data_IF_271770847936
#
_entry.id   IF_271770847936
#
_cell.length_a   1.000
_cell.length_b   1.000
_cell.length_c   1.000
_cell.angle_alpha   90.00
_cell.angle_beta   90.00
_cell.angle_gamma   90.00
#
_symmetry.space_group_name_H-M   'P 1'
#
loop_
_entity.id
_entity.type
_entity.pdbx_description
1 polymer ?
#
# COMPACT_ATOMS: atom_id res chain seq x y z
N UNK A 1 -46.19 67.09 3.93
CA UNK A 1 -46.71 66.08 4.36
C UNK A 1 -45.92 65.04 4.76
N UNK A 2 -45.31 64.48 6.14
CA UNK A 2 -44.93 63.64 6.45
C UNK A 2 -45.62 62.15 7.38
N UNK A 3 -45.74 61.36 6.68
CA UNK A 3 -46.81 60.12 7.19
C UNK A 3 -45.19 59.89 8.55
N UNK A 4 -45.79 59.94 9.38
CA UNK A 4 -44.92 58.98 11.06
C UNK A 4 -44.57 57.41 10.91
N UNK A 5 -43.49 57.40 10.86
CA UNK A 5 -42.84 55.84 10.89
C UNK A 5 -42.89 55.38 11.98
N UNK A 6 -43.90 54.20 11.84
CA UNK A 6 -44.52 53.02 12.79
C UNK A 6 -43.20 52.03 13.98
N UNK A 7 -43.16 52.63 15.29
CA UNK A 7 -41.98 51.95 15.28
C UNK A 7 -41.56 50.16 15.81
N UNK A 8 -42.15 49.28 15.34
CA UNK A 8 -41.98 48.01 15.28
C UNK A 8 -42.87 47.26 14.29
N UNK A 9 -42.10 47.06 12.93
CA UNK A 9 -41.96 45.98 12.04
C UNK A 9 -42.13 44.50 12.82
N UNK A 10 -43.24 43.40 13.53
CA UNK A 10 -42.92 42.27 13.50
C UNK A 10 -42.09 41.38 12.47
N UNK A 11 -41.53 40.76 12.74
CA UNK A 11 -40.62 39.32 12.10
C UNK A 11 -41.92 38.69 11.38
N UNK A 12 -41.80 38.28 10.38
CA UNK A 12 -42.60 37.08 9.56
C UNK A 12 -41.65 36.31 8.67
N UNK A 13 -42.19 35.18 8.72
CA UNK A 13 -41.55 34.26 6.84
C UNK A 13 -41.56 34.92 5.85
N UNK A 14 -42.30 35.97 5.38
CA UNK A 14 -42.58 36.76 4.25
C UNK A 14 -41.46 38.04 4.24
N UNK A 15 -41.28 38.63 5.29
CA UNK A 15 -40.47 39.48 5.95
C UNK A 15 -38.93 39.33 6.91
N UNK A 16 -38.08 39.25 6.00
CA UNK A 16 -36.42 39.09 6.42
C UNK A 16 -35.95 40.14 7.22
N UNK A 17 -36.81 41.49 6.98
CA UNK A 17 -35.86 42.86 7.61
C UNK A 17 -35.71 42.97 8.89
N UNK A 18 -35.87 41.70 9.94
CA UNK A 18 -35.25 41.35 10.97
C UNK A 18 -34.00 40.75 11.23
N UNK A 19 -33.20 39.77 9.95
CA UNK A 19 -32.03 39.55 9.97
C UNK A 19 -31.60 40.75 8.88
N UNK A 20 -32.62 41.03 7.64
CA UNK A 20 -31.89 41.81 7.08
C UNK A 20 -31.08 42.97 7.18
N UNK A 21 -32.12 43.94 7.79
CA UNK A 21 -31.63 45.45 8.44
C UNK A 21 -30.28 45.31 9.53
N UNK A 22 -30.17 44.52 10.61
CA UNK A 22 -29.16 44.42 11.59
C UNK A 22 -27.70 43.85 10.06
N UNK A 23 -27.91 43.12 9.45
CA UNK A 23 -26.71 42.40 9.17
C UNK A 23 -26.49 43.77 8.02
N UNK A 24 -27.02 44.43 6.78
CA UNK A 24 -27.10 45.62 6.12
C UNK A 24 -26.25 46.71 7.07
N UNK A 25 -26.56 46.95 8.45
CA UNK A 25 -25.91 48.25 9.02
C UNK A 25 -25.00 47.58 9.36
N UNK A 26 -24.44 46.04 9.63
CA UNK A 26 -23.41 45.66 10.23
C UNK A 26 -22.10 45.84 8.84
N UNK A 27 -22.47 45.36 7.87
CA UNK A 27 -21.74 45.26 6.29
C UNK A 27 -21.29 46.96 6.17
N UNK A 28 -22.45 47.80 6.17
CA UNK A 28 -22.12 49.43 6.12
C UNK A 28 -20.88 49.67 7.09
N UNK A 29 -21.32 49.69 8.34
CA UNK A 29 -20.63 50.06 9.58
C UNK A 29 -18.83 49.37 8.73
N UNK A 30 -18.92 48.14 8.58
CA UNK A 30 -17.45 47.19 8.66
C UNK A 30 -16.91 47.67 7.19
N UNK A 31 -17.68 48.21 6.22
CA UNK A 31 -17.36 49.30 4.71
C UNK A 31 -16.97 50.22 5.10
N UNK A 32 -17.41 51.57 5.90
CA UNK A 32 -17.27 52.58 6.43
C UNK A 32 -15.80 52.79 7.46
N UNK A 33 -15.59 51.21 7.81
CA UNK A 33 -14.26 51.19 8.74
C UNK A 33 -12.86 50.81 8.00
N UNK A 34 -13.30 50.09 6.97
CA UNK A 34 -12.48 49.21 5.83
C UNK A 34 -11.92 50.44 4.98
N UNK A 35 -12.88 51.48 4.41
CA UNK A 35 -12.62 52.62 3.37
C UNK A 35 -11.72 53.58 4.31
N UNK A 36 -12.19 54.11 6.08
CA UNK A 36 -11.12 54.52 6.66
C UNK A 36 -10.01 53.90 6.17
N UNK A 37 -9.75 52.81 6.82
CA UNK A 37 -8.08 52.22 7.33
C UNK A 37 -8.34 51.20 6.18
N UNK A 38 -7.81 51.19 5.18
CA UNK A 38 -7.79 50.03 4.26
C UNK A 38 -6.72 49.18 4.45
N UNK A 39 -5.29 49.42 4.61
CA UNK A 39 -4.52 48.46 5.11
C UNK A 39 -4.44 47.40 6.23
N UNK A 40 -5.16 47.41 7.20
CA UNK A 40 -5.03 46.27 7.92
C UNK A 40 -5.92 44.99 7.14
N UNK A 41 -6.97 45.33 6.51
CA UNK A 41 -7.90 44.70 5.38
C UNK A 41 -6.98 43.88 4.48
N UNK A 42 -6.02 44.73 3.67
CA UNK A 42 -5.28 44.29 2.25
C UNK A 42 -4.45 43.51 3.32
N UNK A 43 -3.39 43.84 4.33
CA UNK A 43 -2.02 43.00 4.89
C UNK A 43 -2.36 41.90 5.45
N UNK A 44 -3.43 42.18 6.37
CA UNK A 44 -4.01 41.04 7.42
C UNK A 44 -4.55 39.45 6.69
N UNK A 45 -5.14 39.83 5.98
CA UNK A 45 -5.33 38.32 5.11
C UNK A 45 -4.48 37.60 4.37
N UNK A 46 -3.30 38.11 3.33
CA UNK A 46 -2.32 37.61 3.17
C UNK A 46 -1.21 37.59 3.87
N UNK A 47 -1.30 37.55 4.87
CA UNK A 47 0.03 37.84 6.71
C UNK A 47 -0.52 36.59 7.06
N UNK A 48 -1.65 36.35 7.39
CA UNK A 48 -2.58 34.91 7.67
C UNK A 48 -2.48 33.67 6.88
N UNK A 49 -3.03 34.10 5.75
CA UNK A 49 -2.75 33.20 5.05
C UNK A 49 -1.13 32.21 4.76
N UNK A 50 -0.41 33.30 4.75
CA UNK A 50 1.02 33.00 4.58
C UNK A 50 1.53 32.32 6.33
N UNK A 51 0.97 32.69 7.11
CA UNK A 51 0.88 31.96 8.50
C UNK A 51 0.94 30.53 8.55
N UNK A 52 -0.89 30.50 8.12
CA UNK A 52 -1.71 29.28 8.12
C UNK A 52 -0.99 28.33 6.87
N UNK A 53 -0.27 29.25 5.83
CA UNK A 53 0.24 28.45 5.01
C UNK A 53 1.84 27.40 5.09
N UNK A 54 2.30 28.41 5.92
CA UNK A 54 3.61 27.50 6.32
C UNK A 54 3.71 25.95 6.82
N UNK A 55 1.95 25.68 7.56
CA UNK A 55 1.95 24.57 7.47
C UNK A 55 2.32 23.66 6.65
N UNK A 56 2.33 24.13 5.23
CA UNK A 56 2.38 22.80 3.88
C UNK A 56 3.44 22.43 3.88
N UNK A 57 4.42 22.77 4.54
CA UNK A 57 5.84 22.74 4.42
C UNK A 57 6.09 21.09 5.08
N UNK A 58 5.06 21.12 6.23
CA UNK A 58 5.18 19.72 6.99
C UNK A 58 4.36 18.64 6.49
N UNK A 59 3.88 19.05 5.37
CA UNK A 59 3.03 18.04 4.57
C UNK A 59 3.50 16.73 3.91
N UNK A 60 4.67 16.94 3.05
CA UNK A 60 5.44 15.64 2.58
C UNK A 60 5.61 14.48 3.75
N UNK A 61 6.18 15.18 4.66
CA UNK A 61 6.31 14.30 5.97
C UNK A 61 5.42 13.92 6.57
N UNK A 62 4.04 13.89 7.08
CA UNK A 62 2.58 13.92 7.23
C UNK A 62 1.71 13.09 7.01
N UNK A 63 2.44 12.80 5.21
CA UNK A 63 1.46 12.23 4.61
C UNK A 63 1.13 10.58 5.13
N UNK A 64 0.45 10.13 4.80
CA UNK A 64 0.04 8.82 5.09
C UNK A 64 -0.22 8.09 4.16
N UNK A 65 0.41 7.29 3.52
CA UNK A 65 0.31 6.48 2.19
C UNK A 65 0.14 5.04 2.60
N UNK A 66 -0.30 4.88 3.85
CA UNK A 66 -1.01 3.59 4.34
C UNK A 66 -2.57 2.93 3.64
N UNK A 67 -2.43 2.23 3.14
CA UNK A 67 -3.90 2.26 1.97
C UNK A 67 -4.92 1.69 3.39
N UNK A 68 -4.50 0.70 4.28
CA UNK A 68 -5.26 0.23 5.14
C UNK A 68 -6.04 1.06 5.73
N UNK A 69 -5.33 2.31 6.91
CA UNK A 69 -5.47 3.33 7.26
C UNK A 69 -6.38 4.26 6.60
N UNK A 70 -6.09 4.58 5.30
CA UNK A 70 -7.18 5.80 4.27
C UNK A 70 -8.62 4.94 4.05
N UNK A 71 -8.68 3.57 4.27
CA UNK A 71 -9.71 2.96 3.37
C UNK A 71 -10.57 2.32 4.22
N UNK A 72 -10.06 2.11 5.41
CA UNK A 72 -10.48 1.13 6.41
C UNK A 72 -10.47 1.75 8.38
N UNK A 73 -11.66 1.80 8.70
CA UNK A 73 -12.29 2.49 10.15
C UNK A 73 -10.54 2.11 10.77
N UNK A 74 -10.97 3.01 11.78
CA UNK A 74 -9.14 2.74 12.67
C UNK A 74 -9.28 1.81 13.75
N UNK A 75 -11.05 1.67 13.93
CA UNK A 75 -11.82 1.23 15.28
C UNK A 75 -12.41 -0.14 14.67
N UNK A 76 -12.29 -0.20 13.65
CA UNK A 76 -12.71 -1.36 13.02
C UNK A 76 -12.87 -3.40 13.89
N UNK A 77 -13.75 -3.69 14.06
CA UNK A 77 -13.39 -5.21 14.71
C UNK A 77 -12.59 -5.85 14.00
N UNK A 78 -12.37 -6.52 13.12
CA UNK A 78 -10.72 -6.90 12.23
C UNK A 78 -9.94 -6.50 12.54
N UNK A 79 -9.60 -4.75 12.91
CA UNK A 79 -8.49 -4.27 13.61
C UNK A 79 -8.22 -4.55 14.84
N UNK A 80 -9.17 -4.91 15.78
CA UNK A 80 -9.56 -5.29 17.17
C UNK A 80 -9.24 -6.92 17.21
N UNK A 81 -9.45 -7.95 16.37
CA UNK A 81 -9.02 -8.85 15.93
C UNK A 81 -7.66 -8.97 15.91
N UNK A 82 -7.12 -8.30 14.99
CA UNK A 82 -5.78 -8.67 14.66
C UNK A 82 -5.12 -7.91 15.76
N UNK A 83 -5.41 -7.19 16.38
CA UNK A 83 -4.38 -6.86 17.46
C UNK A 83 -4.46 -7.21 18.74
N UNK A 84 -5.53 -8.47 19.00
CA UNK A 84 -5.58 -9.38 19.63
C UNK A 84 -4.52 -10.69 19.33
N UNK A 85 -4.97 -11.22 18.10
CA UNK A 85 -3.74 -12.02 17.56
C UNK A 85 -2.40 -11.91 17.72
N UNK A 86 -2.42 -10.29 17.05
CA UNK A 86 -0.42 -10.10 17.64
C UNK A 86 -0.17 -9.99 18.72
N UNK A 87 -1.06 -9.71 20.00
CA UNK A 87 -0.79 -9.68 21.41
C UNK A 87 -0.30 -11.32 21.78
N UNK A 88 -1.39 -11.97 21.27
CA UNK A 88 -1.49 -13.38 22.01
C UNK A 88 -0.23 -14.48 20.87
N UNK A 89 -0.40 -14.09 19.77
CA UNK A 89 0.65 -14.63 18.82
C UNK A 89 1.75 -14.15 17.92
N UNK A 90 2.97 -13.46 19.34
CA UNK A 90 3.84 -12.63 18.41
C UNK A 90 4.53 -13.08 17.23
N UNK A 91 4.90 -12.55 16.04
CA UNK A 91 5.84 -13.19 15.46
C UNK A 91 7.13 -13.21 15.69
N UNK A 92 7.74 -13.97 14.97
CA UNK A 92 9.96 -13.44 14.74
C UNK A 92 10.43 -13.44 13.92
N UNK A 93 10.36 -12.67 13.07
CA UNK A 93 10.46 -12.72 11.42
C UNK A 93 11.85 -12.73 11.67
N UNK A 94 13.16 -12.29 12.31
CA UNK A 94 13.58 -12.91 12.72
C UNK A 94 14.87 -13.99 12.49
N UNK A 95 14.18 -14.53 13.04
CA UNK A 95 14.32 -16.36 13.24
C UNK A 95 13.52 -17.47 12.97
N UNK A 96 12.16 -17.10 13.41
CA UNK A 96 10.96 -18.42 13.06
C UNK A 96 10.27 -18.08 12.06
N UNK A 97 10.65 -17.02 11.01
CA UNK A 97 8.99 -16.49 9.61
C UNK A 97 8.65 -17.73 9.06
N UNK A 98 7.57 -17.65 9.17
CA UNK A 98 6.14 -18.02 8.45
C UNK A 98 5.49 -16.90 7.61
N UNK A 99 5.41 -17.44 6.90
CA UNK A 99 4.20 -16.68 5.72
C UNK A 99 3.19 -17.17 6.28
N UNK A 100 2.78 -17.85 6.10
CA UNK A 100 1.22 -18.96 6.78
C UNK A 100 0.99 -18.59 7.83
N UNK A 101 1.74 -17.86 9.08
CA UNK A 101 1.19 -17.72 10.07
C UNK A 101 1.06 -16.07 10.43
N UNK A 102 1.43 -15.08 9.24
CA UNK A 102 1.04 -14.01 9.30
C UNK A 102 0.11 -13.16 10.05
N UNK A 103 -0.35 -12.69 10.99
CA UNK A 103 -1.72 -11.90 11.02
C UNK A 103 -1.77 -10.76 10.22
N UNK A 104 -0.96 -10.51 9.53
CA UNK A 104 -0.82 -9.12 8.43
C UNK A 104 -1.08 -9.79 6.87
N UNK A 105 -0.63 -8.45 5.68
CA UNK A 105 -0.50 -9.07 4.54
C UNK A 105 0.90 -9.69 4.45
N UNK A 106 1.91 -9.54 5.62
CA UNK A 106 3.54 -9.25 5.22
C UNK A 106 3.62 -8.53 4.84
N UNK A 107 5.33 -7.96 4.64
CA UNK A 107 5.81 -7.12 3.89
C UNK A 107 6.48 -8.06 2.93
N UNK A 108 6.44 -8.06 1.81
CA UNK A 108 7.16 -8.60 0.74
C UNK A 108 7.27 -8.19 -1.18
N UNK A 109 8.43 -8.39 -1.64
CA UNK A 109 8.26 -8.03 -2.61
C UNK A 109 8.37 -9.42 -4.10
N UNK A 110 7.52 -8.93 -4.87
CA UNK A 110 7.15 -10.52 -5.95
C UNK A 110 7.09 -9.47 -7.16
N UNK A 111 7.61 -10.49 -7.48
CA UNK A 111 8.05 -9.75 -9.08
C UNK A 111 7.98 -11.16 -10.38
N UNK A 112 7.00 -11.05 -11.44
CA UNK A 112 6.84 -11.75 -12.57
C UNK A 112 7.74 -11.95 -13.41
N UNK A 113 8.71 -12.98 -14.30
CA UNK A 113 9.12 -12.70 -14.84
C UNK A 113 8.36 -13.26 -16.31
N UNK A 114 7.88 -13.35 -17.54
CA UNK A 114 7.12 -13.84 -18.06
C UNK A 114 8.06 -14.16 -19.73
N UNK A 115 7.55 -14.89 -20.14
CA UNK A 115 8.09 -15.37 -21.83
C UNK A 115 7.89 -14.33 -22.64
N UNK A 116 8.99 -13.75 -23.20
CA UNK A 116 9.16 -12.78 -24.50
C UNK A 116 8.33 -13.02 -25.03
N UNK A 117 8.23 -14.15 -25.48
CA UNK A 117 7.56 -14.56 -26.90
C UNK A 117 6.19 -15.40 -26.40
N UNK A 118 5.07 -15.84 -27.30
CA UNK A 118 3.91 -16.60 -26.92
C UNK A 118 4.04 -18.02 -26.91
N UNK A 119 4.85 -18.43 -27.86
CA UNK A 119 5.24 -20.08 -27.95
C UNK A 119 6.96 -20.17 -26.84
N UNK A 120 7.29 -19.36 -26.20
CA UNK A 120 8.11 -19.55 -25.32
C UNK A 120 8.40 -20.27 -23.60
N UNK A 121 9.03 -20.55 -23.19
CA UNK A 121 8.80 -21.05 -21.97
C UNK A 121 9.82 -20.46 -21.32
N UNK A 122 9.54 -19.72 -19.72
CA UNK A 122 10.69 -19.28 -19.10
C UNK A 122 11.30 -20.52 -18.19
N UNK A 123 11.41 -21.69 -18.58
CA UNK A 123 11.83 -22.48 -17.95
C UNK A 123 13.25 -22.94 -18.82
N UNK A 124 13.24 -22.45 -20.05
CA UNK A 124 14.28 -22.50 -21.51
C UNK A 124 15.49 -21.99 -20.55
N UNK A 125 16.80 -22.76 -21.02
CA UNK A 125 18.03 -22.39 -20.46
C UNK A 125 18.25 -20.81 -20.44
N UNK A 126 18.36 -19.96 -21.75
CA UNK A 126 18.51 -18.98 -21.63
C UNK A 126 17.84 -17.94 -20.69
N UNK A 127 16.16 -18.37 -20.85
CA UNK A 127 15.28 -17.46 -19.97
C UNK A 127 15.63 -17.42 -18.56
N UNK A 128 15.83 -18.63 -18.44
CA UNK A 128 16.15 -19.10 -16.77
C UNK A 128 16.91 -18.43 -16.44
N UNK A 129 17.99 -18.49 -17.02
CA UNK A 129 19.55 -17.78 -16.75
C UNK A 129 19.31 -16.28 -16.68
N UNK A 130 18.47 -15.51 -17.22
CA UNK A 130 17.85 -14.31 -16.65
C UNK A 130 17.64 -14.43 -15.71
N UNK A 131 16.87 -15.10 -15.43
CA UNK A 131 15.35 -15.04 -13.60
C UNK A 131 16.90 -15.38 -12.62
N UNK A 132 18.18 -16.24 -12.90
CA UNK A 132 19.29 -16.38 -12.01
C UNK A 132 19.79 -14.66 -11.81
N UNK A 133 19.78 -14.41 -13.03
CA UNK A 133 20.37 -12.85 -12.86
C UNK A 133 19.69 -11.91 -12.27
N UNK A 134 18.51 -11.99 -12.61
CA UNK A 134 17.51 -10.99 -11.49
C UNK A 134 17.32 -11.73 -9.97
N UNK A 135 17.78 -12.72 -9.46
CA UNK A 135 17.28 -13.24 -8.58
C UNK A 135 18.32 -13.04 -7.10
N UNK A 136 19.82 -12.81 -8.29
CA UNK A 136 21.11 -12.65 -7.62
C UNK A 136 21.17 -10.89 -7.58
N UNK A 137 20.85 -10.11 -8.40
CA UNK A 137 20.57 -8.68 -8.28
C UNK A 137 19.31 -8.35 -7.36
N UNK A 138 18.41 -8.99 -6.58
CA UNK A 138 17.49 -8.53 -5.78
C UNK A 138 18.14 -9.15 -4.42
N UNK A 139 18.77 -10.24 -4.50
CA UNK A 139 19.14 -10.60 -3.36
C UNK A 139 20.86 -10.15 -2.85
N UNK A 140 20.41 -8.42 -2.53
CA UNK A 140 22.03 -7.85 -2.21
C UNK A 140 22.20 -7.96 -0.72
N UNK A 141 23.09 -7.29 -0.80
CA UNK A 141 23.93 -6.96 0.71
C UNK A 141 22.78 -5.99 1.65
N UNK A 142 21.61 -5.58 1.15
CA UNK A 142 20.40 -4.67 1.66
C UNK A 142 19.32 -5.78 1.67
N UNK A 143 18.73 -6.63 1.37
CA UNK A 143 18.02 -7.60 0.66
C UNK A 143 18.47 -8.58 1.92
N UNK A 144 19.82 -8.99 2.27
CA UNK A 144 19.83 -9.73 3.15
C UNK A 144 19.90 -9.40 4.63
N UNK A 145 19.76 -8.01 5.12
CA UNK A 145 19.59 -7.44 6.12
C UNK A 145 18.48 -7.09 6.73
N UNK A 146 17.35 -6.97 5.45
CA UNK A 146 16.01 -6.81 5.94
C UNK A 146 15.10 -7.78 5.72
N UNK A 147 15.72 -9.09 4.57
CA UNK A 147 14.76 -10.54 4.39
C UNK A 147 14.11 -10.66 5.89
N UNK A 148 12.62 -11.03 5.84
CA UNK A 148 12.73 -12.31 7.17
C UNK A 148 13.73 -13.60 6.83
N UNK A 149 13.74 -13.97 8.01
CA UNK A 149 14.64 -15.03 8.07
C UNK A 149 14.04 -16.42 9.07
N UNK A 150 14.04 -17.77 8.71
CA UNK A 150 14.00 -18.67 9.02
C UNK A 150 15.15 -19.74 9.26
N UNK A 151 15.40 -20.22 10.15
CA UNK A 151 16.69 -20.92 10.86
C UNK A 151 18.28 -20.46 10.13
N UNK A 152 18.09 -19.08 10.44
CA UNK A 152 19.25 -18.21 10.08
C UNK A 152 19.41 -17.89 8.43
N UNK A 153 18.70 -18.34 7.65
CA UNK A 153 18.50 -17.86 5.86
C UNK A 153 17.60 -17.28 5.92
N UNK A 154 17.31 -16.42 4.77
CA UNK A 154 16.46 -15.20 4.27
C UNK A 154 15.49 -16.68 3.73
N UNK A 155 13.88 -16.60 4.46
CA UNK A 155 12.70 -17.30 4.23
C UNK A 155 13.06 -16.97 2.69
N UNK A 156 12.81 -18.06 1.56
CA UNK A 156 12.29 -18.17 0.31
C UNK A 156 11.12 -19.13 -0.34
N UNK A 157 10.39 -18.00 -0.69
CA UNK A 157 9.23 -18.52 -1.53
C UNK A 157 9.04 -18.68 -3.01
N UNK A 158 10.79 -19.65 -3.22
CA UNK A 158 11.26 -19.64 -4.87
C UNK A 158 11.13 -21.11 -4.92
N UNK A 159 10.25 -21.81 -4.91
CA UNK A 159 10.41 -23.31 -4.72
C UNK A 159 11.55 -24.17 -6.01
N UNK A 160 11.23 -23.45 -7.29
CA UNK A 160 12.06 -23.66 -8.20
C UNK A 160 13.55 -23.49 -8.09
N UNK A 161 13.81 -22.24 -7.55
CA UNK A 161 15.35 -22.18 -7.11
C UNK A 161 15.78 -22.65 -6.41
N UNK A 162 14.88 -23.16 -4.73
CA UNK A 162 15.78 -24.01 -4.23
C UNK A 162 16.15 -25.65 -4.86
N UNK A 163 14.93 -25.87 -5.98
CA UNK A 163 15.37 -27.25 -6.53
C UNK A 163 16.88 -27.31 -7.32
N UNK A 164 16.92 -26.13 -8.38
CA UNK A 164 18.07 -26.22 -8.54
C UNK A 164 19.11 -25.89 -8.14
N UNK A 165 19.72 -24.95 -6.59
CA UNK A 165 20.45 -25.54 -5.36
C UNK A 165 20.52 -26.44 -5.38
N UNK A 166 19.18 -27.37 -5.14
CA UNK A 166 19.34 -29.10 -4.72
C UNK A 166 20.35 -30.01 -5.88
N UNK A 167 19.95 -29.25 -6.91
CA UNK A 167 20.86 -29.76 -8.06
C UNK A 167 21.81 -29.46 -8.29
N UNK A 168 22.55 -28.73 -7.66
CA UNK A 168 24.01 -28.49 -8.15
C UNK A 168 23.94 -27.37 -9.40
N UNK A 169 22.83 -26.70 -10.14
CA UNK A 169 23.01 -25.99 -11.06
C UNK A 169 22.64 -27.18 -12.38
N UNK A 170 22.20 -28.50 -12.25
CA UNK A 170 21.88 -29.14 -13.44
C UNK A 170 20.41 -28.46 -13.97
N UNK A 171 19.99 -28.78 -14.85
CA UNK A 171 18.77 -28.74 -15.54
C UNK A 171 17.96 -28.97 -14.71
N UNK A 172 16.56 -28.33 -14.34
CA UNK A 172 15.35 -28.30 -13.38
C UNK A 172 14.92 -29.59 -13.72
N UNK A 173 14.58 -30.77 -12.35
CA UNK A 173 13.92 -31.80 -12.66
C UNK A 173 12.70 -31.80 -13.46
N UNK A 174 12.17 -32.93 -14.10
CA UNK A 174 11.18 -33.14 -14.60
C UNK A 174 9.84 -32.76 -13.40
N UNK A 175 9.12 -31.70 -13.14
CA UNK A 175 8.30 -31.97 -12.09
C UNK A 175 6.73 -31.77 -12.23
N UNK A 176 6.01 -32.74 -11.05
CA UNK A 176 4.61 -32.62 -11.61
C UNK A 176 3.91 -31.60 -11.45
N UNK A 177 2.55 -31.19 -11.63
CA UNK A 177 2.01 -29.58 -11.59
C UNK A 177 0.56 -30.25 -11.22
N UNK A 178 -0.01 -29.28 -10.57
CA UNK A 178 0.49 -28.35 -9.89
C UNK A 178 1.30 -28.76 -8.56
N UNK A 179 1.13 -29.97 -8.61
CA UNK A 179 2.69 -30.62 -6.91
C UNK A 179 2.36 -31.65 -7.37
N UNK A 180 3.92 -32.55 -6.76
CA UNK A 180 3.16 -34.01 -6.54
C UNK A 180 2.70 -34.50 -5.50
N UNK A 181 1.84 -35.99 -5.93
CA UNK A 181 1.89 -36.41 -4.97
C UNK A 181 2.23 -37.42 -3.59
N UNK A 182 2.54 -36.67 -2.53
CA UNK A 182 2.40 -37.06 -1.25
C UNK A 182 3.30 -36.17 -0.37
N UNK A 183 3.16 -35.64 1.09
CA UNK A 183 3.54 -35.01 1.85
C UNK A 183 4.95 -34.69 1.82
N UNK A 184 4.99 -33.58 1.04
CA UNK A 184 6.98 -33.33 0.55
C UNK A 184 6.80 -32.91 -0.68
N UNK A 185 6.07 -32.87 -1.39
CA UNK A 185 6.19 -32.01 -2.69
C UNK A 185 5.56 -30.77 -2.41
N UNK A 186 6.32 -30.16 -3.22
CA UNK A 186 6.20 -28.57 -3.74
C UNK A 186 5.58 -28.01 -4.82
N UNK A 187 4.41 -27.11 -3.98
CA UNK A 187 3.46 -26.72 -4.86
C UNK A 187 3.76 -25.90 -5.93
N UNK A 188 4.05 -25.81 -7.19
CA UNK A 188 4.21 -24.75 -8.55
C UNK A 188 2.72 -24.14 -8.72
N UNK A 189 1.95 -24.83 -8.11
CA UNK A 189 0.42 -23.80 -8.75
C UNK A 189 0.50 -22.14 -8.32
N UNK A 190 1.58 -21.76 -7.59
CA UNK A 190 1.39 -20.78 -7.06
C UNK A 190 2.62 -19.88 -7.84
N UNK A 191 3.54 -20.84 -8.14
CA UNK A 191 5.13 -20.38 -8.49
C UNK A 191 5.31 -19.97 -9.98
N UNK A 192 3.96 -21.14 -11.13
CA UNK A 192 4.23 -21.12 -12.39
C UNK A 192 3.07 -20.41 -13.32
N UNK A 193 3.00 -19.59 -13.90
CA UNK A 193 2.15 -19.09 -14.48
C UNK A 193 2.27 -20.00 -16.13
N UNK A 194 0.51 -19.96 -16.66
CA UNK A 194 0.61 -20.41 -18.19
C UNK A 194 1.18 -21.51 -18.36
N UNK A 195 1.17 -22.59 -17.31
CA UNK A 195 1.83 -23.99 -17.79
C UNK A 195 0.79 -24.89 -18.81
N UNK A 196 2.03 -25.89 -19.56
CA UNK A 196 1.46 -26.67 -19.89
C UNK A 196 2.41 -27.73 -19.64
N UNK A 197 1.50 -28.80 -19.21
CA UNK A 197 1.96 -30.62 -19.31
C UNK A 197 2.14 -31.26 -20.17
N UNK A 198 3.24 -32.64 -19.66
CA UNK A 198 3.08 -33.60 -20.90
C UNK A 198 1.94 -34.32 -20.45
N UNK A 199 1.71 -35.41 -21.36
CA UNK A 199 0.53 -36.57 -20.88
C UNK A 199 0.53 -36.94 -19.79
N UNK A 200 1.98 -37.40 -18.89
CA UNK A 200 1.70 -37.32 -17.27
C UNK A 200 1.66 -36.43 -16.30
N UNK A 201 1.47 -35.55 -16.74
CA UNK A 201 1.21 -34.45 -15.71
C UNK A 201 2.09 -33.80 -15.08
N UNK A 202 3.07 -33.64 -15.85
CA UNK A 202 4.89 -33.10 -15.57
C UNK A 202 4.53 -31.62 -16.42
N UNK A 203 5.18 -30.60 -15.83
CA UNK A 203 5.64 -29.23 -16.51
C UNK A 203 6.53 -29.68 -17.73
N UNK A 204 6.16 -29.16 -18.78
CA UNK A 204 6.57 -29.39 -20.20
C UNK A 204 6.79 -27.89 -20.54
N UNK A 205 6.31 -26.75 -20.33
CA UNK A 205 6.35 -25.71 -20.49
C UNK A 205 5.64 -24.64 -19.17
N UNK A 206 6.30 -23.19 -18.76
CA UNK A 206 5.59 -22.28 -18.37
C UNK A 206 6.12 -21.22 -18.94
N UNK A 207 4.85 -20.34 -19.08
CA UNK A 207 4.73 -18.40 -19.53
C UNK A 207 5.53 -17.27 -18.89
N UNK A 208 5.27 -18.09 -17.34
CA UNK A 208 5.75 -17.40 -16.43
C UNK A 208 6.40 -17.97 -14.79
N UNK A 209 6.97 -16.70 -14.15
CA UNK A 209 7.69 -17.66 -13.00
C UNK A 209 7.35 -16.51 -11.82
N UNK A 210 7.23 -16.98 -10.84
CA UNK A 210 6.66 -15.43 -9.65
C UNK A 210 7.92 -16.17 -8.85
N UNK A 211 8.62 -15.01 -8.28
CA UNK A 211 9.50 -14.85 -7.45
C UNK A 211 9.11 -14.23 -6.39
N UNK A 212 9.22 -14.62 -5.02
CA UNK A 212 8.68 -13.54 -3.64
C UNK A 212 10.02 -13.47 -3.04
N UNK A 213 9.75 -12.66 -2.42
CA UNK A 213 10.76 -12.12 -1.30
C UNK A 213 10.21 -11.40 0.12
N UNK A 214 10.60 -12.23 1.23
CA UNK A 214 10.01 -11.97 2.33
C UNK A 214 10.65 -10.49 2.98
N UNK A 215 10.43 -9.56 3.65
CA UNK A 215 10.96 -8.13 4.57
C UNK A 215 10.36 -8.77 6.02
N UNK A 216 11.10 -8.59 6.76
CA UNK A 216 11.02 -8.02 7.97
C UNK A 216 9.80 -7.26 8.38
N UNK A 217 8.66 -7.32 9.53
CA UNK A 217 7.88 -6.63 10.16
C UNK A 217 8.36 -6.08 11.26
N UNK A 218 9.19 -7.16 11.85
CA UNK A 218 9.52 -6.79 13.08
C UNK A 218 11.00 -5.67 13.35
N UNK A 219 10.35 -4.19 13.07
CA UNK A 219 11.82 -3.59 12.43
C UNK A 219 11.20 -2.24 14.08
#
# INVERSE_FOLDING_TARGET
>A
MGQPQSPRERCSCSNTNCVERPLTRLFEALGRVVAACPWPFLLLPPLLSAGLGAGFIFLPGRQTNDIEGQFTPTGGPAKAERDFVRRYFPTNDSERFSAERLPTEGAYAALIAVAAKDDASVLEREAWDEVLLLDDEVRDADYERLCARSGGTCASANPLLQLLTYANGSALPELPFPGGGGGGDVFLGTALGGVRTDGSGRVERARAVKLMYYLREDG
#
